data_IF_534028025098
#
_entry.id   IF_534028025098
#
_cell.length_a   1.000
_cell.length_b   1.000
_cell.length_c   1.000
_cell.angle_alpha   90.00
_cell.angle_beta   90.00
_cell.angle_gamma   90.00
#
_symmetry.space_group_name_H-M   'P 1'
#
loop_
_entity.id
_entity.type
_entity.pdbx_description
1 polymer ?
#
# COMPACT_ATOMS: atom_id res chain seq x y z
N UNK A 1 11.21 -1.61 1.57
CA UNK A 1 10.41 -0.79 1.76
C UNK A 1 9.58 0.23 0.85
N UNK A 2 9.76 -0.48 -0.32
CA UNK A 2 10.01 0.10 -1.99
C UNK A 2 8.81 0.27 -2.52
N UNK A 3 7.62 -0.91 -1.83
CA UNK A 3 6.30 -0.48 -3.15
C UNK A 3 5.18 0.29 -2.67
N UNK A 4 5.52 0.73 -1.52
CA UNK A 4 4.40 1.78 -1.34
C UNK A 4 4.12 3.03 -2.35
N UNK A 5 5.89 3.56 -2.14
CA UNK A 5 6.25 4.38 -2.67
C UNK A 5 5.57 4.83 -4.10
N UNK A 6 5.68 3.80 -5.12
CA UNK A 6 5.38 3.61 -6.43
C UNK A 6 3.84 3.85 -6.79
N UNK A 7 2.92 3.70 -5.62
CA UNK A 7 1.55 3.89 -6.00
C UNK A 7 1.14 5.57 -5.50
N UNK A 8 2.33 6.63 -4.84
CA UNK A 8 1.95 7.33 -4.22
C UNK A 8 1.58 8.70 -5.63
N UNK A 9 2.56 8.59 -6.60
CA UNK A 9 2.47 9.07 -7.58
C UNK A 9 0.90 8.68 -8.65
N UNK A 10 0.70 7.87 -9.04
CA UNK A 10 -0.23 6.63 -9.85
C UNK A 10 -1.89 7.70 -9.31
N UNK A 11 -1.57 8.91 -10.30
CA UNK A 11 -3.32 9.79 -9.85
C UNK A 11 -4.24 9.13 -11.07
N UNK A 12 -3.75 8.63 -12.26
CA UNK A 12 -4.91 7.92 -12.73
C UNK A 12 -5.07 6.49 -13.37
N UNK A 13 -5.27 5.55 -13.28
CA UNK A 13 -5.02 4.18 -13.90
C UNK A 13 -5.92 3.97 -14.82
N UNK A 14 -5.69 3.50 -16.10
CA UNK A 14 -6.86 2.99 -17.15
C UNK A 14 -7.61 1.80 -16.83
N UNK A 15 -8.62 1.83 -16.73
CA UNK A 15 -9.31 0.52 -16.77
C UNK A 15 -9.90 0.03 -17.68
N UNK A 16 -8.64 -0.76 -18.64
CA UNK A 16 -9.30 -1.36 -19.73
C UNK A 16 -10.49 -2.68 -19.31
N UNK A 17 -11.37 -2.23 -19.45
CA UNK A 17 -12.77 -3.00 -18.81
C UNK A 17 -13.42 -3.66 -19.83
N UNK A 18 -12.76 -5.11 -19.57
CA UNK A 18 -13.24 -6.35 -20.72
C UNK A 18 -13.97 -7.36 -19.53
N UNK A 19 -14.27 -6.36 -18.42
CA UNK A 19 -15.55 -7.64 -17.47
C UNK A 19 -15.40 -6.61 -16.36
N UNK A 20 -16.43 -7.10 -15.19
CA UNK A 20 -17.16 -6.76 -14.36
C UNK A 20 -16.21 -7.00 -12.85
N UNK A 21 -14.94 -6.58 -12.85
CA UNK A 21 -13.82 -6.27 -11.80
C UNK A 21 -14.14 -4.84 -11.11
N UNK A 22 -13.58 -5.08 -10.10
CA UNK A 22 -13.20 -3.44 -9.33
C UNK A 22 -12.40 -2.98 -9.77
N UNK A 23 -12.31 -1.91 -10.87
CA UNK A 23 -11.19 -1.20 -11.24
C UNK A 23 -10.77 -0.10 -10.32
N UNK A 24 -9.83 0.08 -9.83
CA UNK A 24 -9.26 0.91 -9.12
C UNK A 24 -8.64 2.27 -9.74
N UNK A 25 -8.93 3.68 -9.45
CA UNK A 25 -8.87 4.33 -10.66
C UNK A 25 -7.11 5.16 -9.63
N UNK A 26 -6.84 5.26 -8.79
CA UNK A 26 -5.54 5.91 -8.37
C UNK A 26 -4.64 4.61 -7.91
N UNK A 27 -3.61 4.99 -7.68
CA UNK A 27 -2.64 4.44 -6.49
C UNK A 27 -3.02 3.89 -4.72
N UNK A 28 -3.66 4.94 -5.02
CA UNK A 28 -4.66 5.26 -3.24
C UNK A 28 -5.23 4.08 -3.15
N UNK A 29 -6.46 4.03 -4.07
CA UNK A 29 -7.21 2.80 -3.66
C UNK A 29 -6.91 1.83 -3.50
N UNK A 30 -5.58 1.26 -4.24
CA UNK A 30 -4.81 0.28 -4.18
C UNK A 30 -4.67 0.40 -3.09
N UNK A 31 -3.83 0.91 -2.18
CA UNK A 31 -3.00 1.05 -1.28
C UNK A 31 -4.09 0.55 -0.11
N UNK A 32 -5.27 1.67 -0.13
CA UNK A 32 -6.53 1.09 1.10
C UNK A 32 -6.86 -0.10 0.67
N UNK A 33 -6.99 -0.63 -0.33
CA UNK A 33 -7.53 -2.05 -0.64
C UNK A 33 -6.53 -3.05 -0.10
N UNK A 34 -5.16 -2.90 -0.26
CA UNK A 34 -4.77 -4.07 0.47
C UNK A 34 -4.13 -3.26 1.65
N UNK A 35 -4.89 -2.33 2.51
CA UNK A 35 -4.70 -2.41 3.29
C UNK A 35 -3.06 -1.82 4.26
N UNK A 36 -2.71 -1.16 3.28
CA UNK A 36 -1.51 -0.07 3.17
C UNK A 36 -1.40 1.15 3.46
N UNK A 37 -2.48 1.59 4.42
CA UNK A 37 -2.75 2.99 5.07
C UNK A 37 -1.46 3.16 5.85
N UNK A 38 -0.83 4.51 4.79
CA UNK A 38 0.24 4.84 5.63
C UNK A 38 0.51 5.64 6.89
N UNK A 39 -0.88 5.42 7.60
CA UNK A 39 -1.06 5.27 9.11
C UNK A 39 -0.74 4.65 9.60
N UNK A 40 -0.93 3.08 9.24
CA UNK A 40 -0.19 2.00 9.77
C UNK A 40 1.02 1.92 9.39
N UNK A 41 1.91 2.22 8.48
CA UNK A 41 3.42 1.96 7.82
C UNK A 41 4.23 1.93 9.57
N UNK A 42 4.24 3.01 9.89
CA UNK A 42 5.16 3.63 10.78
C UNK A 42 5.21 2.90 12.27
N UNK A 43 3.67 2.60 12.72
CA UNK A 43 3.53 1.42 13.44
C UNK A 43 4.14 0.27 13.34
N UNK A 44 3.97 -0.41 11.98
CA UNK A 44 4.13 -1.43 11.82
C UNK A 44 5.82 -1.66 11.90
N UNK A 45 6.45 -0.85 11.18
CA UNK A 45 8.11 -0.47 11.08
C UNK A 45 8.32 -0.44 12.39
N UNK A 46 7.88 0.31 13.25
CA UNK A 46 8.21 0.66 14.56
C UNK A 46 8.29 -1.22 15.75
N UNK A 47 7.10 -1.61 15.14
CA UNK A 47 6.97 -3.02 15.53
C UNK A 47 7.99 -4.03 15.31
N UNK A 48 8.24 -3.98 13.45
CA UNK A 48 8.99 -5.30 13.48
C UNK A 48 10.73 -4.84 13.89
N UNK A 49 11.11 -3.65 14.05
CA UNK A 49 12.11 -2.84 14.62
C UNK A 49 12.38 -3.55 16.07
N UNK A 50 10.77 -3.48 17.34
CA UNK A 50 10.78 -3.84 18.30
C UNK A 50 11.18 -5.31 18.39
N UNK A 51 10.96 -6.09 17.26
CA UNK A 51 11.04 -7.73 16.79
C UNK A 51 12.70 -7.69 17.05
N UNK A 52 12.95 -7.23 15.74
CA UNK A 52 14.17 -7.09 15.27
C UNK A 52 15.29 -6.61 17.07
N UNK A 53 14.90 -5.87 17.69
CA UNK A 53 15.76 -5.85 18.83
C UNK A 53 15.43 -6.91 20.16
N UNK A 54 14.52 -6.99 20.40
CA UNK A 54 13.58 -7.89 21.70
C UNK A 54 13.70 -9.51 21.22
N UNK A 55 14.45 -9.71 20.05
CA UNK A 55 15.34 -10.98 19.68
C UNK A 55 16.67 -11.18 19.48
N UNK A 56 17.43 -10.10 19.50
CA UNK A 56 18.59 -9.91 19.32
C UNK A 56 19.47 -10.38 20.65
#
# INVERSE_FOLDING_TARGET
MALINQWEDVKSLECNQVGNGTCYRTGNDILDYYGFKKAHYNRNLGLLFALFIGFR
#
